data_IF_653295928196
#
_entry.id   IF_653295928196
#
_cell.length_a   1.000
_cell.length_b   1.000
_cell.length_c   1.000
_cell.angle_alpha   90.00
_cell.angle_beta   90.00
_cell.angle_gamma   90.00
#
_symmetry.space_group_name_H-M   'P 1'
#
loop_
_entity.id
_entity.type
_entity.pdbx_description
1 polymer ?
#
# COMPACT_ATOMS: atom_id res chain seq x y z
N UNK A 1 9.20 -4.86 3.41
CA UNK A 1 9.97 -3.91 3.79
C UNK A 1 9.59 -2.41 3.36
N UNK A 2 9.62 -1.58 4.50
CA UNK A 2 9.14 -0.39 4.27
C UNK A 2 9.84 0.33 3.75
N UNK A 3 9.78 2.15 2.69
CA UNK A 3 10.63 2.81 2.21
C UNK A 3 9.89 4.21 2.26
N UNK A 4 10.44 4.98 2.71
CA UNK A 4 9.89 6.83 1.95
C UNK A 4 10.47 6.96 0.89
N UNK A 5 9.54 6.97 0.23
CA UNK A 5 9.41 7.90 -1.45
C UNK A 5 9.22 8.97 -1.59
N UNK A 6 9.89 9.58 -2.28
CA UNK A 6 8.90 10.79 -2.99
C UNK A 6 8.62 10.29 -4.39
N UNK A 7 7.53 10.76 -4.57
CA UNK A 7 6.45 10.83 -5.60
C UNK A 7 6.14 12.43 -6.66
N UNK A 8 5.95 12.02 -7.84
CA UNK A 8 5.56 13.29 -8.97
C UNK A 8 4.55 12.82 -9.66
N UNK A 9 3.58 13.92 -10.46
CA UNK A 9 2.40 13.73 -11.17
C UNK A 9 3.78 14.22 -11.93
N UNK A 10 3.56 12.85 -13.58
CA UNK A 10 4.27 13.13 -14.91
C UNK A 10 4.33 14.08 -15.47
N UNK A 11 2.63 14.29 -15.47
CA UNK A 11 2.16 15.72 -16.55
C UNK A 11 2.48 17.11 -15.38
N UNK A 12 2.32 16.95 -14.48
CA UNK A 12 3.02 18.35 -13.36
C UNK A 12 4.11 17.99 -12.67
N UNK A 13 5.15 17.89 -12.34
CA UNK A 13 6.27 18.13 -11.62
C UNK A 13 5.56 18.82 -10.50
N UNK A 14 5.24 20.15 -10.33
CA UNK A 14 5.00 20.78 -9.15
C UNK A 14 4.07 20.11 -8.22
N UNK A 15 3.47 19.33 -8.57
CA UNK A 15 2.80 17.84 -7.79
C UNK A 15 3.52 16.89 -6.97
N UNK A 16 3.88 16.94 -6.38
CA UNK A 16 4.96 16.10 -5.47
C UNK A 16 4.22 15.94 -4.17
N UNK A 17 4.51 14.74 -3.69
CA UNK A 17 4.38 14.18 -2.12
C UNK A 17 5.55 13.01 -1.82
N UNK A 18 6.14 13.08 -0.67
CA UNK A 18 6.53 12.26 0.29
C UNK A 18 5.53 10.94 0.87
N UNK A 19 5.61 9.74 0.88
CA UNK A 19 4.96 9.25 1.13
C UNK A 19 5.73 7.65 1.76
N UNK A 20 4.93 6.74 2.17
CA UNK A 20 5.40 5.28 2.46
C UNK A 20 5.03 4.58 1.62
N UNK A 21 5.90 3.92 0.77
CA UNK A 21 5.74 2.72 -0.18
C UNK A 21 6.15 1.15 0.86
N UNK A 22 5.19 0.05 0.73
CA UNK A 22 5.01 -1.05 0.98
C UNK A 22 5.88 -2.17 -0.13
N UNK A 23 7.11 -2.23 0.03
CA UNK A 23 7.90 -3.47 -1.56
C UNK A 23 7.88 -4.70 -0.65
N UNK A 24 6.74 -4.85 -1.25
CA UNK A 24 5.93 -6.60 -1.15
C UNK A 24 6.77 -7.39 -2.39
N UNK A 25 7.64 -8.48 -2.60
CA UNK A 25 8.03 -9.18 -3.82
C UNK A 25 6.85 -10.04 -3.83
N UNK A 26 5.65 -10.40 -3.17
CA UNK A 26 4.57 -11.07 -3.65
C UNK A 26 3.59 -10.24 -4.07
N UNK A 27 3.45 -9.04 -4.31
CA UNK A 27 2.69 -8.28 -5.22
C UNK A 27 2.83 -8.44 -6.51
N UNK A 28 1.58 -8.97 -7.12
CA UNK A 28 1.57 -8.73 -8.56
C UNK A 28 1.62 -7.63 -9.40
N UNK A 29 0.66 -6.13 -8.83
CA UNK A 29 1.35 -4.93 -9.43
C UNK A 29 1.38 -3.90 -7.82
N UNK A 30 1.87 -2.97 -8.77
CA UNK A 30 2.00 -1.54 -7.75
C UNK A 30 -0.03 -1.16 -7.36
N UNK A 31 0.34 -0.60 -6.13
CA UNK A 31 -1.29 -0.04 -5.98
C UNK A 31 -1.33 1.32 -4.90
N UNK A 32 -2.00 2.32 -5.12
CA UNK A 32 -1.60 3.56 -4.68
C UNK A 32 -2.89 3.41 -3.95
N UNK A 33 -3.44 4.35 -2.72
CA UNK A 33 -4.92 4.96 -2.64
C UNK A 33 -5.22 5.56 -3.64
N UNK A 34 -6.56 5.73 -3.74
CA UNK A 34 -7.23 6.66 -4.31
C UNK A 34 -7.28 8.47 -4.08
N UNK A 35 -7.04 8.18 -2.73
CA UNK A 35 -6.19 9.86 -1.86
C UNK A 35 -5.30 10.26 -2.74
N UNK A 36 -4.37 9.25 -2.70
CA UNK A 36 -3.11 9.77 -3.28
C UNK A 36 -2.71 10.08 -4.61
N UNK A 37 -4.17 9.53 -5.33
CA UNK A 37 -3.89 10.02 -6.88
C UNK A 37 -4.53 11.22 -6.83
N UNK A 38 -5.64 11.41 -5.82
CA UNK A 38 -6.65 12.61 -5.91
C UNK A 38 -5.29 14.32 -5.47
N UNK A 39 -4.16 13.24 -4.25
CA UNK A 39 -3.71 14.53 -3.77
C UNK A 39 -2.47 15.24 -4.85
N UNK A 40 -1.90 14.21 -5.66
CA UNK A 40 -1.28 13.97 -7.22
C UNK A 40 -1.83 14.66 -8.42
N UNK A 41 -3.37 14.79 -8.13
CA UNK A 41 -3.90 14.76 -9.29
C UNK A 41 -3.41 14.15 -10.71
N UNK A 42 -3.94 12.82 -10.39
CA UNK A 42 -3.17 11.79 -11.47
C UNK A 42 -4.11 11.61 -12.48
N UNK A 43 -4.02 11.59 -13.30
CA UNK A 43 -4.91 11.20 -14.78
C UNK A 43 -5.52 9.83 -14.48
N UNK A 44 -6.55 9.14 -14.46
CA UNK A 44 -6.79 8.36 -14.99
C UNK A 44 -6.86 7.69 -16.44
N UNK A 45 -6.34 6.63 -16.45
CA UNK A 45 -5.84 5.73 -18.09
C UNK A 45 -7.06 4.78 -18.12
N UNK A 46 -7.11 4.33 -17.65
CA UNK A 46 -8.17 3.31 -17.46
C UNK A 46 -9.33 3.21 -16.47
N UNK A 47 -10.07 2.61 -16.40
CA UNK A 47 -11.37 1.81 -15.23
C UNK A 47 -11.45 0.31 -15.56
N UNK A 48 -11.03 -0.41 -14.20
CA UNK A 48 -11.17 -1.82 -13.95
C UNK A 48 -11.46 -2.19 -12.95
N UNK A 49 -11.98 -3.37 -12.88
CA UNK A 49 -11.98 -4.36 -11.85
C UNK A 49 -10.76 -5.29 -11.67
N UNK A 50 -10.04 -5.49 -9.81
CA UNK A 50 -9.49 -6.40 -9.57
C UNK A 50 -9.96 -7.23 -8.32
N UNK A 51 -9.81 -8.59 -8.90
CA UNK A 51 -10.11 -9.57 -8.26
C UNK A 51 -9.52 -10.22 -7.31
N UNK A 52 -9.63 -10.03 -6.09
CA UNK A 52 -8.60 -10.36 -4.80
C UNK A 52 -9.18 -11.35 -4.40
N UNK A 53 -8.27 -12.60 -4.22
CA UNK A 53 -8.38 -13.88 -3.65
C UNK A 53 -7.66 -13.76 -1.88
N UNK A 54 -8.83 -13.45 -0.91
CA UNK A 54 -8.22 -13.03 0.61
C UNK A 54 -8.12 -14.65 1.09
N UNK A 55 -7.51 -14.57 2.30
CA UNK A 55 -7.70 -15.74 2.88
C UNK A 55 -9.05 -16.03 4.11
N UNK A 56 -9.68 -14.95 3.67
CA UNK A 56 -10.82 -15.28 4.64
C UNK A 56 -11.94 -15.12 4.22
N UNK A 57 -11.92 -15.69 2.99
CA UNK A 57 -13.36 -15.38 1.46
C UNK A 57 -12.95 -16.84 1.16
N UNK A 58 -14.29 -17.86 0.67
CA UNK A 58 -14.05 -18.69 -0.85
C UNK A 58 -13.93 -18.34 -1.96
N UNK A 59 -15.22 -17.25 -2.26
CA UNK A 59 -15.28 -16.55 -3.36
C UNK A 59 -13.70 -15.25 -3.13
N UNK A 60 -13.46 -14.88 -4.22
CA UNK A 60 -12.44 -13.18 -4.59
C UNK A 60 -13.56 -12.34 -4.26
N UNK A 61 -12.96 -10.99 -4.32
CA UNK A 61 -13.63 -10.07 -4.07
C UNK A 61 -13.31 -8.90 -4.89
N UNK A 62 -14.11 -8.45 -5.61
CA UNK A 62 -14.15 -7.37 -6.48
C UNK A 62 -14.11 -6.11 -6.51
N UNK A 63 -13.06 -5.31 -6.40
CA UNK A 63 -12.71 -3.76 -5.87
C UNK A 63 -12.48 -3.13 -7.04
N UNK A 64 -12.96 -1.87 -7.23
CA UNK A 64 -12.95 -1.01 -8.11
C UNK A 64 -11.42 -0.41 -7.98
N UNK A 65 -10.74 -0.26 -9.34
CA UNK A 65 -9.81 0.67 -9.15
C UNK A 65 -9.32 1.47 -10.76
N UNK A 66 -8.45 2.03 -10.66
CA UNK A 66 -8.50 2.76 -11.58
C UNK A 66 -6.91 2.97 -12.26
N UNK A 67 -6.47 2.48 -13.04
CA UNK A 67 -5.09 2.64 -13.74
C UNK A 67 -4.54 4.34 -13.86
N UNK A 68 -3.19 4.64 -13.58
CA UNK A 68 -2.80 5.73 -13.51
C UNK A 68 -1.30 6.02 -13.83
N UNK A 69 -0.41 6.55 -14.74
CA UNK A 69 0.91 6.62 -14.57
C UNK A 69 1.09 7.48 -13.33
N UNK A 70 2.28 6.92 -12.04
CA UNK A 70 3.05 8.00 -11.12
C UNK A 70 4.60 8.24 -11.12
N UNK A 71 5.33 9.14 -11.44
CA UNK A 71 6.79 9.74 -11.27
C UNK A 71 7.32 9.09 -9.53
N UNK A 72 8.41 8.88 -9.77
CA UNK A 72 9.13 8.28 -8.75
C UNK A 72 10.83 8.74 -8.59
N UNK A 73 11.02 9.48 -7.79
CA UNK A 73 12.38 9.96 -7.42
C UNK A 73 13.32 8.72 -7.43
N UNK A 74 14.33 8.61 -7.57
CA UNK A 74 15.26 7.44 -7.39
C UNK A 74 16.62 7.52 -6.65
N UNK A 75 17.31 6.88 -5.82
CA UNK A 75 18.34 7.63 -4.89
C UNK A 75 19.83 7.77 -5.65
N UNK A 76 19.38 7.63 -6.58
CA UNK A 76 20.76 7.75 -8.02
C UNK A 76 20.53 9.26 -8.19
N UNK A 77 19.71 9.70 -8.22
CA UNK A 77 19.05 11.13 -9.00
C UNK A 77 18.63 10.75 -10.17
N UNK A 78 18.21 9.63 -10.65
CA UNK A 78 16.97 9.36 -11.71
C UNK A 78 15.43 9.41 -10.83
N UNK A 79 14.91 9.23 -12.52
CA UNK A 79 13.38 8.91 -12.06
C UNK A 79 12.94 7.92 -12.94
N UNK A 80 11.53 7.46 -12.31
CA UNK A 80 11.07 6.18 -13.54
C UNK A 80 10.00 6.74 -13.24
N UNK A 81 9.02 6.13 -14.39
CA UNK A 81 7.82 6.01 -14.46
C UNK A 81 6.81 4.86 -14.25
N UNK A 82 5.94 4.68 -12.79
CA UNK A 82 5.24 3.45 -12.41
C UNK A 82 3.66 3.51 -13.00
N UNK A 83 2.79 2.38 -13.97
CA UNK A 83 1.57 2.22 -13.89
C UNK A 83 0.98 1.71 -12.61
N UNK A 84 0.53 2.44 -11.83
CA UNK A 84 -0.45 2.24 -10.45
C UNK A 84 -1.87 1.39 -10.82
N UNK A 85 -2.39 1.14 -9.89
CA UNK A 85 -3.94 1.00 -9.70
C UNK A 85 -4.22 1.34 -8.30
N UNK A 86 -4.77 2.93 -8.44
CA UNK A 86 -5.36 3.25 -7.27
C UNK A 86 -6.88 2.85 -6.72
N UNK A 87 -6.28 2.21 -5.89
CA UNK A 87 -7.82 1.42 -5.04
C UNK A 87 -8.09 2.71 -3.82
N UNK A 88 -9.60 2.25 -3.11
CA UNK A 88 -10.13 2.71 -1.56
C UNK A 88 -9.04 2.27 -0.50
N UNK A 89 -8.80 1.18 -0.60
CA UNK A 89 -7.87 0.95 0.64
C UNK A 89 -7.44 -0.63 0.51
N UNK A 90 -6.17 -0.79 1.01
CA UNK A 90 -5.73 -1.98 0.32
C UNK A 90 -6.14 -3.31 1.21
N UNK A 91 -6.66 -3.13 2.33
CA UNK A 91 -7.11 -3.62 3.62
C UNK A 91 -7.64 -2.65 4.29
N UNK A 92 -9.01 -4.08 4.75
CA UNK A 92 -9.84 -3.57 6.15
C UNK A 92 -9.32 -3.37 6.99
N UNK A 93 -9.57 -2.58 8.31
CA UNK A 93 -9.29 -2.57 9.61
C UNK A 93 -8.94 -4.15 9.96
N UNK A 94 -7.13 -3.96 10.57
CA UNK A 94 -7.22 -5.77 10.74
C UNK A 94 -7.81 -5.85 12.20
N UNK A 95 -8.75 -6.90 12.61
CA UNK A 95 -8.59 -7.62 13.77
C UNK A 95 -7.31 -8.66 14.08
N UNK A 96 -7.28 -8.39 15.37
CA UNK A 96 -6.19 -9.00 15.86
C UNK A 96 -6.84 -9.77 17.28
N UNK A 97 -6.42 -10.97 17.43
CA UNK A 97 -6.65 -11.52 18.56
C UNK A 97 -5.54 -10.76 19.51
N UNK A 98 -6.20 -10.59 21.05
CA UNK A 98 -4.99 -10.15 22.41
C UNK A 98 -4.28 -11.24 22.64
N UNK A 99 -3.11 -11.50 22.42
CA UNK A 99 -2.75 -13.00 23.43
C UNK A 99 -2.20 -12.48 24.94
N UNK A 100 -3.06 -12.42 25.70
CA UNK A 100 -2.77 -12.15 27.45
C UNK A 100 -1.49 -12.75 27.29
N UNK A 101 -0.46 -11.89 27.66
CA UNK A 101 0.99 -11.88 28.53
C UNK A 101 0.75 -12.79 29.89
N UNK A 102 1.31 -14.72 29.59
CA UNK A 102 1.68 -15.32 30.16
C UNK A 102 2.34 -14.46 31.56
N UNK A 103 1.63 -14.55 32.87
CA UNK A 103 2.34 -14.77 33.93
C UNK A 103 3.60 -15.33 34.55
N UNK A 104 4.55 -14.52 34.51
CA UNK A 104 5.92 -15.30 34.79
C UNK A 104 5.71 -15.72 36.40
N UNK A 105 5.81 -16.71 36.72
CA UNK A 105 5.36 -17.18 37.56
C UNK A 105 7.43 -17.50 38.44
N UNK A 106 7.57 -15.82 38.76
CA UNK A 106 8.54 -15.92 40.14
C UNK A 106 8.32 -16.40 41.14
N UNK A 107 9.57 -17.81 41.59
CA UNK A 107 9.79 -18.54 42.37
C UNK A 107 9.18 -17.89 43.88
N UNK A 108 8.77 -18.97 44.87
CA UNK A 108 8.37 -19.34 46.06
C UNK A 108 9.57 -20.80 46.22
N UNK A 109 10.54 -19.94 46.57
CA UNK A 109 11.36 -21.35 47.44
C UNK A 109 11.68 -20.57 48.24
N UNK A 110 10.85 -20.20 49.71
CA UNK A 110 12.18 -19.63 50.97
C UNK A 110 11.72 -20.88 52.29
N UNK A 111 13.06 -21.03 51.99
CA UNK A 111 13.85 -22.18 53.36
C UNK A 111 13.38 -21.89 54.62
#
# INVERSE_FOLDING_TARGET
>A
MCAEVKLFNPNDRSKEIRTTALLDTGASQSYITNELAEQLHLSTINHQEINMHTFASKDPISVPATEQAIGIYCVDGSDTILHVKAIPHLTNQLTYASVAKKQDRENIITT
#
